data_IF_041926425003
#
_entry.id   IF_041926425003
#
_cell.length_a   1.000
_cell.length_b   1.000
_cell.length_c   1.000
_cell.angle_alpha   90.00
_cell.angle_beta   90.00
_cell.angle_gamma   90.00
#
_symmetry.space_group_name_H-M   'P 1'
#
loop_
_entity.id
_entity.type
_entity.pdbx_description
1 polymer ?
#
# COMPACT_ATOMS: atom_id res chain seq x y z
N UNK A 1 -8.36 9.59 -24.41
CA UNK A 1 -7.66 8.97 -23.35
C UNK A 1 -6.27 9.16 -23.58
N UNK A 2 -5.25 9.41 -24.47
CA UNK A 2 -3.78 9.33 -24.70
C UNK A 2 -3.55 10.75 -24.24
N UNK A 3 -4.03 11.85 -24.34
CA UNK A 3 -3.52 13.43 -23.98
C UNK A 3 -4.09 13.43 -22.49
N UNK A 4 -4.75 12.50 -22.13
CA UNK A 4 -4.70 12.79 -20.44
C UNK A 4 -3.91 11.83 -19.78
N UNK A 5 -3.54 10.40 -20.34
CA UNK A 5 -2.28 10.01 -19.20
C UNK A 5 -1.15 10.70 -19.77
N UNK A 6 -0.94 11.16 -21.01
CA UNK A 6 0.67 12.25 -21.21
C UNK A 6 0.65 13.02 -19.98
N UNK A 7 -0.72 14.07 -19.84
CA UNK A 7 -0.76 14.84 -18.57
C UNK A 7 -0.36 14.51 -17.57
N UNK A 8 -1.36 13.30 -17.33
CA UNK A 8 -0.70 12.76 -16.09
C UNK A 8 0.43 12.32 -15.21
N UNK A 9 0.99 11.19 -16.19
CA UNK A 9 2.99 10.84 -16.38
C UNK A 9 3.54 12.44 -16.48
N UNK A 10 3.57 13.64 -16.87
CA UNK A 10 4.21 14.57 -16.44
C UNK A 10 4.11 15.16 -15.30
N UNK A 11 2.96 14.72 -14.60
CA UNK A 11 2.68 15.28 -13.07
C UNK A 11 3.41 14.37 -12.28
N UNK A 12 3.28 12.69 -12.46
CA UNK A 12 4.07 11.97 -12.15
C UNK A 12 5.76 12.05 -11.71
N UNK A 13 6.25 12.48 -13.01
CA UNK A 13 7.53 12.20 -13.79
C UNK A 13 7.95 13.47 -12.26
N UNK A 14 7.19 14.91 -12.47
CA UNK A 14 7.82 16.56 -11.81
C UNK A 14 7.84 15.56 -10.51
N UNK A 15 6.87 15.13 -9.70
CA UNK A 15 6.64 14.55 -8.22
C UNK A 15 7.96 13.77 -7.71
N UNK A 16 8.42 12.60 -8.97
CA UNK A 16 9.68 11.49 -8.64
C UNK A 16 10.73 12.79 -8.63
N UNK A 17 10.86 13.87 -10.04
CA UNK A 17 12.14 14.48 -9.79
C UNK A 17 12.47 15.19 -8.61
N UNK A 18 11.25 16.27 -8.57
CA UNK A 18 11.72 16.77 -7.30
C UNK A 18 11.80 16.09 -6.09
N UNK A 19 11.49 14.82 -5.49
CA UNK A 19 11.42 14.14 -4.36
C UNK A 19 12.53 13.65 -4.27
N UNK A 20 13.85 13.58 -4.47
CA UNK A 20 14.75 12.18 -4.62
C UNK A 20 15.02 11.50 -3.71
N UNK A 21 15.37 13.60 -2.58
CA UNK A 21 15.98 12.42 -1.40
C UNK A 21 14.67 11.63 -0.30
N UNK A 22 13.42 12.20 -0.71
CA UNK A 22 12.82 11.46 -0.17
C UNK A 22 12.44 10.33 -0.60
N UNK A 23 12.71 9.69 -1.79
CA UNK A 23 12.59 8.38 -2.73
C UNK A 23 13.65 7.54 -1.71
N UNK A 24 14.77 7.90 -1.41
CA UNK A 24 15.98 7.30 -0.99
C UNK A 24 15.36 7.02 0.42
N UNK A 25 14.92 7.74 1.16
CA UNK A 25 14.45 7.81 2.35
C UNK A 25 13.01 6.42 2.79
N UNK A 26 12.18 6.81 1.31
CA UNK A 26 11.20 5.44 1.34
C UNK A 26 12.30 4.47 1.13
N UNK A 27 12.77 3.83 1.15
CA UNK A 27 13.69 3.08 0.31
C UNK A 27 14.32 2.52 1.23
N UNK A 28 14.76 3.53 2.19
CA UNK A 28 15.55 2.43 3.37
C UNK A 28 14.74 1.73 4.30
N UNK A 29 13.53 2.56 4.05
CA UNK A 29 12.68 2.44 5.28
C UNK A 29 11.87 0.77 4.62
N UNK A 30 11.50 0.75 3.57
CA UNK A 30 11.39 -1.00 2.81
C UNK A 30 12.45 -1.23 3.31
N UNK A 31 13.56 -1.16 2.79
CA UNK A 31 14.63 -2.38 3.86
C UNK A 31 14.30 -2.96 4.73
N UNK A 32 14.35 -1.52 5.58
CA UNK A 32 14.58 -1.79 7.46
C UNK A 32 13.13 -2.38 7.23
N UNK A 33 11.07 -2.32 6.95
CA UNK A 33 10.67 -2.89 6.95
C UNK A 33 10.84 -4.37 6.48
N UNK A 34 11.07 -4.47 5.48
CA UNK A 34 11.57 -5.82 5.13
C UNK A 34 12.52 -6.87 5.66
N UNK A 35 13.59 -6.05 6.24
CA UNK A 35 14.48 -7.09 7.33
C UNK A 35 13.47 -7.38 8.76
N UNK A 36 12.92 -6.76 9.11
CA UNK A 36 11.95 -6.89 10.41
C UNK A 36 11.26 -7.90 10.32
N UNK A 37 10.26 -7.68 9.21
CA UNK A 37 8.99 -8.83 8.78
C UNK A 37 9.87 -9.95 8.36
N UNK A 38 11.58 -9.91 7.96
CA UNK A 38 11.92 -11.45 7.40
C UNK A 38 12.50 -12.31 8.35
N UNK A 39 12.55 -11.44 9.20
CA UNK A 39 13.10 -12.18 11.02
C UNK A 39 11.91 -13.28 11.45
N UNK A 40 10.69 -12.02 11.60
CA UNK A 40 9.40 -12.88 12.17
C UNK A 40 9.05 -14.20 10.77
N UNK A 41 9.27 -14.01 9.79
CA UNK A 41 8.73 -14.57 8.89
C UNK A 41 9.53 -16.08 8.95
N UNK A 42 11.00 -15.91 9.07
CA UNK A 42 12.01 -17.06 9.11
C UNK A 42 11.56 -17.89 10.31
N UNK A 43 11.57 -17.55 11.08
CA UNK A 43 11.11 -18.16 12.37
C UNK A 43 9.55 -18.58 12.39
N UNK A 44 8.62 -17.90 11.58
CA UNK A 44 7.77 -18.57 11.20
C UNK A 44 7.54 -19.98 10.42
N UNK A 45 8.41 -19.72 9.51
CA UNK A 45 8.60 -20.92 8.62
C UNK A 45 9.60 -22.25 9.32
N UNK A 46 10.33 -22.22 10.18
CA UNK A 46 10.96 -23.24 11.10
C UNK A 46 9.97 -23.89 11.90
N UNK A 47 8.99 -23.02 12.56
CA UNK A 47 7.80 -23.95 13.55
C UNK A 47 6.31 -23.65 12.80
N UNK A 48 6.37 -23.92 11.39
CA UNK A 48 5.03 -23.57 10.19
C UNK A 48 4.00 -24.34 11.03
N UNK A 49 4.42 -25.93 11.45
CA UNK A 49 3.06 -26.61 12.19
C UNK A 49 3.11 -26.60 13.16
N UNK A 50 4.11 -25.91 14.25
CA UNK A 50 3.90 -26.18 15.51
C UNK A 50 2.67 -24.81 16.58
N UNK A 51 3.19 -23.57 15.50
CA UNK A 51 2.46 -22.10 16.19
C UNK A 51 2.70 -21.01 15.40
N UNK A 52 1.42 -20.50 15.35
CA UNK A 52 1.14 -19.46 14.51
C UNK A 52 1.46 -18.16 15.06
N UNK A 53 2.34 -17.48 14.74
CA UNK A 53 2.86 -15.88 15.13
C UNK A 53 2.05 -14.69 14.93
N UNK A 54 1.05 -14.07 15.36
CA UNK A 54 0.13 -13.25 15.56
C UNK A 54 1.41 -12.18 15.20
N UNK A 55 2.02 -11.86 14.93
CA UNK A 55 3.32 -10.71 14.70
C UNK A 55 3.25 -10.64 13.54
N UNK A 56 3.65 -11.69 12.31
CA UNK A 56 3.30 -12.37 10.87
C UNK A 56 2.27 -10.92 10.47
N UNK A 57 1.20 -11.52 10.52
CA UNK A 57 0.06 -11.34 10.22
C UNK A 57 -0.23 -9.62 10.71
N UNK A 58 0.06 -9.18 11.74
CA UNK A 58 0.09 -7.51 11.83
C UNK A 58 1.57 -7.40 11.03
N UNK A 59 2.41 -7.21 11.49
CA UNK A 59 2.92 -6.81 10.38
C UNK A 59 3.07 -6.71 8.88
N UNK A 60 2.06 -7.62 8.40
CA UNK A 60 2.06 -7.85 6.79
C UNK A 60 0.77 -6.74 6.44
N UNK A 61 -0.31 -6.91 7.40
CA UNK A 61 -1.24 -5.78 7.32
C UNK A 61 -1.02 -4.33 7.52
N UNK A 62 -0.13 -4.26 8.33
CA UNK A 62 0.31 -2.75 9.15
C UNK A 62 1.53 -2.08 7.64
N UNK A 63 2.10 -3.35 7.19
CA UNK A 63 2.93 -2.83 5.86
C UNK A 63 1.79 -2.44 4.81
N UNK A 64 1.18 -3.43 4.72
CA UNK A 64 0.72 -3.85 3.16
C UNK A 64 -0.15 -2.37 2.59
N UNK A 65 -0.38 -1.17 3.47
CA UNK A 65 -0.76 -0.14 2.58
C UNK A 65 0.43 1.06 2.33
N UNK A 66 1.22 0.91 3.82
CA UNK A 66 2.63 1.50 3.26
C UNK A 66 3.34 1.35 1.96
N UNK A 67 3.72 0.57 1.15
CA UNK A 67 4.33 -0.19 0.66
C UNK A 67 3.54 0.76 -0.84
N UNK A 68 1.98 1.23 -0.53
CA UNK A 68 1.75 2.07 -1.91
C UNK A 68 1.83 3.49 -1.75
N UNK A 69 2.41 4.01 -0.18
CA UNK A 69 2.85 5.24 -0.11
C UNK A 69 4.25 5.78 -0.37
N UNK A 70 4.15 6.77 -1.35
CA UNK A 70 6.10 7.34 -1.05
C UNK A 70 6.17 8.65 0.26
N UNK A 71 7.12 8.81 0.61
CA UNK A 71 7.62 9.66 1.60
C UNK A 71 7.96 10.82 0.68
N UNK A 72 7.29 12.32 0.51
CA UNK A 72 7.36 12.89 -0.22
C UNK A 72 7.04 14.14 0.76
N UNK A 73 7.83 15.78 0.09
CA UNK A 73 7.67 17.20 1.56
C UNK A 73 6.43 16.93 1.77
N UNK A 74 5.42 16.96 1.75
CA UNK A 74 4.16 17.12 1.66
C UNK A 74 3.67 16.08 2.70
N UNK A 75 4.41 14.94 3.35
CA UNK A 75 4.14 13.77 3.55
C UNK A 75 4.80 13.94 4.96
N UNK A 76 5.71 15.15 4.91
CA UNK A 76 6.76 15.33 6.30
C UNK A 76 6.01 16.12 6.46
N UNK A 77 5.31 17.33 5.88
CA UNK A 77 4.91 19.19 6.23
C UNK A 77 3.30 18.60 6.46
N UNK A 78 2.66 17.56 6.51
CA UNK A 78 0.86 17.98 6.50
C UNK A 78 0.23 17.64 7.92
N UNK A 79 1.63 17.96 8.98
CA UNK A 79 0.74 17.79 10.32
C UNK A 79 0.95 19.56 10.63
N UNK A 80 2.25 19.88 10.63
CA UNK A 80 2.05 21.67 10.79
C UNK A 80 1.82 22.79 9.43
N UNK A 81 1.63 22.02 8.69
CA UNK A 81 1.40 22.91 7.25
C UNK A 81 -0.09 22.05 7.08
N UNK A 82 -1.38 23.33 6.64
CA UNK A 82 -2.41 22.28 5.64
C UNK A 82 -2.15 22.29 4.10
N UNK A 83 -0.99 20.75 4.26
CA UNK A 83 -0.44 20.83 2.94
C UNK A 83 -1.44 20.08 1.64
N UNK A 84 -2.45 19.60 2.08
CA UNK A 84 -3.67 18.73 1.25
C UNK A 84 -4.49 20.26 0.87
N UNK A 85 -4.85 20.78 1.66
CA UNK A 85 -5.89 22.13 1.08
C UNK A 85 -5.18 22.96 0.13
N UNK A 86 -3.78 23.35 1.02
CA UNK A 86 -2.67 23.92 0.03
C UNK A 86 -2.64 23.38 -1.38
N UNK A 87 -2.25 22.16 -1.48
CA UNK A 87 -2.27 21.16 -3.03
C UNK A 87 -3.52 21.50 -3.70
N UNK A 88 -4.88 21.25 -2.71
CA UNK A 88 -6.14 21.19 -3.91
C UNK A 88 -6.46 22.78 -4.40
N UNK A 89 -6.01 23.57 -3.84
CA UNK A 89 -5.77 25.17 -4.27
C UNK A 89 -5.05 25.30 -5.56
N UNK A 90 -3.90 24.72 -4.78
CA UNK A 90 -2.56 24.55 -6.64
C UNK A 90 -3.53 23.78 -7.95
N UNK A 91 -3.88 22.69 -7.95
CA UNK A 91 -4.43 22.07 -8.47
C UNK A 91 -5.65 22.52 -9.01
N UNK A 92 -6.44 23.10 -8.57
CA UNK A 92 -7.15 24.27 -8.82
C UNK A 92 -6.80 25.00 -9.60
N UNK A 93 -5.99 25.74 -9.43
CA UNK A 93 -5.41 26.93 -10.32
C UNK A 93 -4.66 26.68 -11.46
N UNK A 94 -4.32 25.02 -11.63
CA UNK A 94 -3.20 24.42 -12.61
C UNK A 94 -4.26 24.66 -13.58
N UNK A 95 -4.12 24.83 -14.93
CA UNK A 95 -5.15 24.73 -16.23
C UNK A 95 -4.82 23.08 -16.62
N UNK A 96 -5.13 22.09 -15.74
CA UNK A 96 -5.42 20.62 -15.68
C UNK A 96 -6.75 20.13 -15.48
N UNK A 97 -6.87 19.08 -16.36
CA UNK A 97 -8.18 18.57 -16.14
C UNK A 97 -7.95 18.08 -14.65
N UNK A 98 -9.18 18.18 -13.86
CA UNK A 98 -9.33 16.98 -12.60
C UNK A 98 -9.09 15.35 -12.71
N UNK A 99 -9.17 15.04 -13.16
CA UNK A 99 -9.14 13.98 -13.77
C UNK A 99 -7.95 13.58 -14.20
N UNK A 100 -6.82 14.08 -14.43
CA UNK A 100 -5.49 13.81 -15.03
C UNK A 100 -4.74 13.86 -13.26
N UNK A 101 -5.08 14.70 -12.55
CA UNK A 101 -4.79 14.52 -10.95
C UNK A 101 -4.67 13.20 -10.36
N UNK A 102 -6.38 13.06 -10.59
CA UNK A 102 -6.57 11.70 -10.09
C UNK A 102 -5.82 10.76 -10.53
N UNK A 103 -5.85 10.49 -12.11
CA UNK A 103 -4.87 9.30 -12.60
C UNK A 103 -3.49 9.37 -12.07
N UNK A 104 -2.96 10.61 -11.95
CA UNK A 104 -1.76 10.75 -11.44
C UNK A 104 -1.49 10.12 -10.54
N UNK A 105 -2.31 10.24 -9.11
CA UNK A 105 -1.86 9.88 -8.13
C UNK A 105 -2.29 8.06 -7.95
N UNK A 106 -3.30 7.74 -8.86
CA UNK A 106 -2.96 6.09 -9.20
C UNK A 106 -1.97 5.15 -9.66
N UNK A 107 -1.11 5.94 -10.86
CA UNK A 107 -0.02 5.85 -11.17
C UNK A 107 0.44 5.68 -10.28
N UNK A 108 0.85 6.99 -9.63
CA UNK A 108 2.13 7.09 -8.33
C UNK A 108 2.05 5.97 -7.34
N UNK A 109 0.95 5.34 -6.38
CA UNK A 109 0.59 4.48 -5.97
C UNK A 109 0.85 3.37 -6.71
N UNK A 110 0.65 2.98 -7.83
CA UNK A 110 0.76 1.86 -8.85
C UNK A 110 2.44 1.50 -8.58
N UNK A 111 3.21 2.83 -8.82
CA UNK A 111 4.51 2.74 -9.47
C UNK A 111 5.46 3.06 -7.73
N UNK A 112 4.62 3.17 -6.82
CA UNK A 112 4.91 2.62 -5.19
C UNK A 112 5.10 1.69 -4.84
N UNK A 113 3.88 0.46 -4.98
CA UNK A 113 3.82 -0.29 -4.76
C UNK A 113 4.68 -1.36 -5.54
N UNK A 114 4.92 -1.36 -7.00
CA UNK A 114 6.33 -1.91 -7.99
C UNK A 114 7.13 -1.46 -6.72
N UNK A 115 8.11 -0.57 -6.54
CA UNK A 115 9.27 0.03 -6.36
C UNK A 115 9.45 -1.12 -5.21
N UNK A 116 8.30 -0.32 -4.39
CA UNK A 116 8.43 -0.89 -2.58
C UNK A 116 8.26 -2.25 -2.48
N UNK A 117 7.44 -2.65 -3.12
CA UNK A 117 7.24 -4.46 -2.99
C UNK A 117 8.31 -5.01 -3.17
N UNK A 118 8.80 -4.73 -4.56
CA UNK A 118 10.31 -5.27 -5.25
C UNK A 118 11.19 -5.12 -3.75
N UNK A 119 11.27 -4.09 -3.31
CA UNK A 119 11.95 -4.32 -2.20
C UNK A 119 12.27 -4.87 -1.13
N UNK A 120 10.67 -4.51 -0.74
CA UNK A 120 10.20 -5.15 0.84
C UNK A 120 9.98 -6.76 0.48
N UNK A 121 9.81 -7.23 -0.75
CA UNK A 121 9.44 -8.84 -0.63
C UNK A 121 11.20 -9.20 -1.37
N UNK A 122 11.79 -8.74 -1.69
CA UNK A 122 13.18 -8.58 -2.07
C UNK A 122 14.15 -9.07 -0.96
N UNK A 123 14.18 -8.01 -0.49
CA UNK A 123 14.56 -8.03 1.00
C UNK A 123 14.17 -9.08 2.18
N UNK A 124 12.85 -9.32 2.00
CA UNK A 124 12.29 -10.59 2.96
C UNK A 124 12.60 -11.87 2.05
N UNK A 125 12.63 -12.12 0.83
CA UNK A 125 13.10 -13.13 0.67
C UNK A 125 14.79 -13.28 0.91
N UNK A 126 15.60 -12.77 0.62
CA UNK A 126 17.02 -12.52 0.54
C UNK A 126 17.46 -13.05 2.08
N UNK A 127 16.65 -12.91 2.68
CA UNK A 127 16.95 -13.11 4.47
C UNK A 127 16.44 -14.42 4.91
N UNK A 128 14.97 -14.32 4.59
CA UNK A 128 14.89 -15.60 5.31
C UNK A 128 14.65 -17.02 4.35
N UNK A 129 15.58 -17.70 5.09
CA UNK A 129 16.63 -18.76 4.36
C UNK A 129 15.79 -20.32 4.94
N UNK A 130 14.60 -20.42 5.78
CA UNK A 130 14.15 -21.14 5.77
C UNK A 130 12.94 -21.32 4.71
N UNK A 131 12.27 -19.76 4.81
CA UNK A 131 11.15 -19.72 3.89
C UNK A 131 11.76 -19.59 2.29
N UNK A 132 12.76 -19.60 1.75
CA UNK A 132 13.10 -19.80 0.65
C UNK A 132 13.56 -21.66 0.37
N UNK A 133 13.90 -22.25 1.08
CA UNK A 133 13.90 -23.87 1.45
C UNK A 133 12.60 -24.30 1.24
N UNK A 134 11.44 -23.81 1.45
CA UNK A 134 9.96 -24.34 1.60
C UNK A 134 9.42 -23.65 0.75
N UNK A 135 9.55 -23.16 0.27
CA UNK A 135 8.47 -22.17 -0.65
C UNK A 135 9.30 -21.79 -2.08
N UNK A 136 8.62 -22.04 -2.91
CA UNK A 136 9.37 -22.24 -4.60
C UNK A 136 8.74 -21.02 -5.15
N UNK A 137 9.52 -20.40 -6.10
CA UNK A 137 9.44 -18.41 -6.60
C UNK A 137 8.25 -18.30 -6.97
N UNK A 138 7.04 -19.33 -7.73
CA UNK A 138 6.13 -18.74 -8.57
C UNK A 138 5.03 -18.86 -7.17
N UNK A 139 5.16 -19.82 -6.00
CA UNK A 139 4.20 -19.57 -5.28
C UNK A 139 4.45 -18.41 -4.20
N UNK A 140 6.20 -17.88 -4.14
CA UNK A 140 6.55 -16.54 -3.20
C UNK A 140 6.05 -15.81 -3.80
N UNK A 141 6.02 -15.71 -5.56
CA UNK A 141 5.37 -14.60 -6.39
C UNK A 141 3.83 -14.38 -6.29
N UNK A 142 3.05 -15.15 -6.16
CA UNK A 142 1.80 -15.59 -6.13
C UNK A 142 1.01 -14.59 -4.76
N UNK A 143 2.32 -15.07 -3.54
CA UNK A 143 2.19 -14.70 -2.09
C UNK A 143 2.21 -13.05 -2.07
N UNK A 144 3.27 -12.80 -2.73
CA UNK A 144 3.50 -11.10 -3.18
C UNK A 144 2.62 -10.29 -3.55
N UNK A 145 1.81 -10.71 -4.83
CA UNK A 145 0.63 -10.45 -5.71
C UNK A 145 -0.64 -10.12 -4.87
N UNK A 146 -0.58 -10.94 -3.96
CA UNK A 146 -1.29 -11.23 -3.23
C UNK A 146 -1.76 -9.92 -2.04
N UNK A 147 -0.88 -9.92 -1.23
CA UNK A 147 -0.43 -8.66 -0.56
C UNK A 147 -0.48 -7.67 -0.98
N UNK A 148 -0.15 -7.30 -2.59
CA UNK A 148 -0.32 -6.08 -3.20
C UNK A 148 -1.92 -5.71 -3.34
N UNK A 149 -2.44 -6.86 -3.48
CA UNK A 149 -3.78 -7.11 -3.82
C UNK A 149 -4.61 -6.22 -2.56
N UNK A 150 -4.58 -6.59 -1.38
CA UNK A 150 -4.96 -6.35 -0.12
C UNK A 150 -4.27 -4.74 0.34
N UNK A 151 -2.85 -4.88 0.08
CA UNK A 151 -2.85 -3.74 -0.32
C UNK A 151 -3.32 -2.21 -0.84
N UNK A 152 -3.60 -2.54 -2.10
CA UNK A 152 -4.57 -1.31 -2.89
C UNK A 152 -5.75 -1.18 -2.25
N UNK A 153 -6.63 -2.38 -1.34
CA UNK A 153 -7.72 -2.13 -1.13
C UNK A 153 -7.56 -0.83 0.25
N UNK A 154 -6.56 -1.07 1.04
CA UNK A 154 -6.45 -0.11 1.82
C UNK A 154 -5.97 1.26 1.13
N UNK A 155 -5.02 1.23 0.53
CA UNK A 155 -4.45 2.26 0.32
C UNK A 155 -5.40 3.31 -0.47
N UNK A 156 -6.80 3.00 -1.52
CA UNK A 156 -7.95 3.46 -1.48
C UNK A 156 -8.53 4.07 -0.72
N UNK A 157 -8.27 4.15 0.70
CA UNK A 157 -9.01 4.91 1.69
C UNK A 157 -7.93 6.01 2.01
N UNK A 158 -6.72 5.71 1.81
CA UNK A 158 -5.65 6.56 2.22
C UNK A 158 -6.22 7.59 1.28
N UNK A 159 -6.04 7.67 -0.72
CA UNK A 159 -6.03 8.40 -1.15
C UNK A 159 -7.40 9.19 -0.96
N UNK A 160 -8.52 8.13 -0.82
CA UNK A 160 -9.82 9.33 -0.50
C UNK A 160 -9.66 10.48 0.64
N UNK A 161 -9.10 9.65 2.02
CA UNK A 161 -8.80 11.07 3.03
C UNK A 161 -7.94 11.93 2.42
N UNK A 162 -6.98 11.62 2.12
CA UNK A 162 -5.76 12.53 1.14
C UNK A 162 -6.59 13.93 0.73
N UNK A 163 -7.94 13.70 -0.40
CA UNK A 163 -8.53 14.76 -0.37
C UNK A 163 -9.82 15.60 0.03
N UNK A 164 -9.98 14.59 1.35
CA UNK A 164 -11.55 14.90 2.41
C UNK A 164 -11.24 16.16 3.27
N UNK A 165 -9.97 16.46 3.81
CA UNK A 165 -9.65 17.07 4.91
C UNK A 165 -8.17 17.53 5.22
N UNK A 166 -8.30 18.64 6.37
CA UNK A 166 -7.11 18.90 6.29
C UNK A 166 -6.32 17.79 7.06
N UNK A 167 -4.91 18.25 6.89
CA UNK A 167 -3.87 17.23 7.29
C UNK A 167 -3.62 16.38 8.66
N UNK A 168 -4.45 16.89 9.77
CA UNK A 168 -5.05 16.38 10.76
C UNK A 168 -6.05 15.74 10.62
N UNK A 169 -7.30 15.95 10.28
CA UNK A 169 -8.46 15.23 9.75
C UNK A 169 -7.71 13.79 9.19
N UNK A 170 -6.50 14.07 8.37
CA UNK A 170 -6.34 12.96 7.75
C UNK A 170 -5.39 11.41 8.41
N UNK A 171 -4.68 12.59 9.24
CA UNK A 171 -4.08 11.72 10.70
C UNK A 171 -5.17 10.83 11.16
N UNK A 172 -5.85 11.53 11.97
CA UNK A 172 -7.28 10.94 12.55
C UNK A 172 -7.62 9.80 12.09
N UNK A 173 -8.00 9.78 10.99
CA UNK A 173 -8.63 8.75 10.09
C UNK A 173 -7.67 8.00 9.50
N UNK A 174 -6.39 8.17 9.17
CA UNK A 174 -5.15 6.74 9.65
C UNK A 174 -4.97 6.15 10.60
N UNK A 175 -5.09 6.89 11.38
CA UNK A 175 -4.33 5.91 12.77
C UNK A 175 -5.48 4.99 13.51
N UNK A 176 -7.42 5.66 12.97
CA UNK A 176 -8.05 5.21 13.31
C UNK A 176 -8.44 4.05 12.34
N UNK A 177 -8.24 3.96 11.15
CA UNK A 177 -7.93 3.16 9.82
C UNK A 177 -6.78 1.68 10.67
N UNK A 178 -5.54 2.30 11.11
CA UNK A 178 -4.23 1.34 11.59
C UNK A 178 -5.09 0.33 12.98
N UNK A 179 -5.62 1.01 13.76
CA UNK A 179 -6.38 0.34 14.92
C UNK A 179 -7.09 -0.56 14.92
N UNK A 180 -8.25 0.02 13.66
CA UNK A 180 -9.30 -1.45 13.54
C UNK A 180 -8.82 -2.03 12.73
N UNK A 181 -7.29 -1.94 11.64
CA UNK A 181 -7.13 -3.44 10.58
C UNK A 181 -6.23 -4.01 11.83
N UNK A 182 -5.29 -3.37 12.69
CA UNK A 182 -4.51 -4.20 13.96
C UNK A 182 -5.58 -5.25 14.63
N UNK A 183 -6.80 -4.18 15.55
CA UNK A 183 -7.92 -4.88 15.69
C UNK A 183 -8.69 -6.29 15.16
N UNK A 184 -8.42 -6.26 14.11
CA UNK A 184 -8.82 -7.11 13.41
C UNK A 184 -8.58 -8.26 12.91
N UNK A 185 -6.95 -8.03 12.77
CA UNK A 185 -5.99 -9.51 12.41
C UNK A 185 -5.53 -9.81 14.26
N UNK A 186 -5.50 -8.66 15.28
CA UNK A 186 -5.88 -9.60 16.68
C UNK A 186 -6.79 -10.30 16.80
N UNK A 187 -7.49 -10.11 16.42
CA UNK A 187 -9.22 -10.86 16.37
C UNK A 187 -9.29 -12.23 15.85
N UNK A 188 -8.79 -11.78 14.49
CA UNK A 188 -8.48 -13.13 13.90
C UNK A 188 -7.79 -14.15 14.38
N UNK A 189 -6.94 -13.43 14.67
CA UNK A 189 -5.48 -14.62 15.64
C UNK A 189 -6.08 -15.26 16.82
N UNK A 190 -6.56 -14.58 17.75
CA UNK A 190 -7.69 -15.34 18.94
C UNK A 190 -8.44 -16.04 18.67
N UNK A 191 -8.82 -16.12 16.99
CA UNK A 191 -9.88 -17.20 16.75
C UNK A 191 -8.90 -18.14 16.24
N UNK A 192 -7.75 -18.30 16.20
CA UNK A 192 -7.27 -19.53 15.81
C UNK A 192 -6.41 -19.13 13.96
N UNK A 193 -7.05 -17.77 13.35
CA UNK A 193 -7.11 -18.07 12.26
C UNK A 193 -5.54 -17.18 11.75
N UNK A 194 -4.51 -17.46 10.80
CA UNK A 194 -3.86 -16.96 10.54
C UNK A 194 -4.08 -16.24 8.61
N UNK A 195 -3.67 -14.95 8.56
CA UNK A 195 -3.68 -14.42 7.09
C UNK A 195 -2.67 -14.97 6.28
N UNK A 196 -1.63 -14.68 6.99
CA UNK A 196 -0.38 -15.33 6.30
C UNK A 196 -0.37 -17.09 5.99
N UNK A 197 -0.77 -17.29 7.03
CA UNK A 197 -0.95 -18.99 6.45
C UNK A 197 -1.76 -19.33 5.50
N UNK A 198 -3.35 -18.91 5.52
CA UNK A 198 -4.02 -18.63 4.54
C UNK A 198 -3.40 -18.06 3.14
N UNK A 199 -2.88 -17.25 2.91
CA UNK A 199 -2.37 -16.68 1.92
C UNK A 199 -1.37 -17.62 1.23
N UNK A 200 -0.16 -17.68 2.04
CA UNK A 200 0.97 -18.23 1.86
C UNK A 200 0.77 -20.39 1.52
N UNK A 201 -0.32 -20.88 2.38
CA UNK A 201 -0.86 -22.15 1.92
C UNK A 201 -1.89 -22.36 0.44
N UNK A 202 -2.47 -21.22 0.45
CA UNK A 202 -3.19 -21.16 -1.15
C UNK A 202 -2.41 -20.85 -2.23
N UNK A 203 -0.97 -19.78 -2.20
CA UNK A 203 0.06 -19.76 -2.97
C UNK A 203 0.79 -21.20 -3.10
N UNK A 204 1.14 -21.86 -1.97
CA UNK A 204 2.03 -23.02 -2.60
C UNK A 204 1.01 -24.30 -3.02
N UNK A 205 -0.08 -24.21 -2.56
CA UNK A 205 -1.09 -25.17 -3.45
C UNK A 205 -1.12 -25.17 -4.68
N UNK A 206 -1.62 -23.57 -4.99
CA UNK A 206 -2.25 -23.49 -6.52
C UNK A 206 -1.03 -22.31 -6.79
N UNK A 207 -0.06 -21.96 -7.07
CA UNK A 207 1.02 -21.26 -7.20
C UNK A 207 0.49 -19.66 -7.97
N UNK A 208 0.58 -19.22 -9.41
CA UNK A 208 0.13 -18.25 -9.73
C UNK A 208 -1.51 -18.69 -10.40
N UNK A 209 -1.76 -19.69 -9.85
CA UNK A 209 -3.58 -20.20 -10.91
C UNK A 209 -3.92 -20.10 -8.92
N UNK A 210 -3.25 -19.45 -7.93
CA UNK A 210 -4.19 -19.17 -6.73
C UNK A 210 -5.57 -18.27 -6.63
N UNK A 211 -6.61 -19.05 -6.27
CA UNK A 211 -7.69 -18.11 -6.13
C UNK A 211 -7.50 -16.39 -5.22
N UNK A 212 -6.70 -17.04 -4.05
CA UNK A 212 -6.57 -15.82 -3.53
C UNK A 212 -5.68 -14.72 -4.14
N UNK A 213 -4.70 -15.22 -4.56
CA UNK A 213 -3.98 -13.81 -5.52
C UNK A 213 -5.28 -13.10 -6.39
N UNK A 214 -5.48 -13.66 -7.30
CA UNK A 214 -6.44 -13.29 -8.30
C UNK A 214 -7.79 -12.44 -7.96
N UNK A 215 -8.54 -12.88 -6.59
CA UNK A 215 -9.17 -12.36 -5.99
C UNK A 215 -8.76 -11.23 -5.28
N UNK A 216 -7.45 -11.21 -4.17
CA UNK A 216 -7.31 -10.16 -3.77
C UNK A 216 -6.63 -8.66 -4.78
N UNK A 217 -6.47 -9.32 -6.18
CA UNK A 217 -5.96 -8.22 -6.65
C UNK A 217 -7.62 -7.39 -7.13
N UNK A 218 -8.88 -8.57 -7.99
CA UNK A 218 -9.70 -8.05 -8.38
C UNK A 218 -10.17 -6.84 -7.02
N UNK A 219 -10.35 -7.71 -6.17
CA UNK A 219 -11.19 -6.84 -4.82
C UNK A 219 -10.46 -4.92 -4.50
N UNK A 220 -8.49 -5.44 -4.49
CA UNK A 220 -7.93 -4.24 -4.16
C UNK A 220 -7.49 -3.66 -5.64
N UNK A 221 -7.68 -3.83 -6.43
CA UNK A 221 -7.70 -2.74 -7.74
C UNK A 221 -9.19 -2.41 -7.50
N UNK A 222 -10.12 -2.86 -7.42
CA UNK A 222 -11.53 -2.55 -7.64
C UNK A 222 -11.98 -1.48 -6.52
N UNK A 223 -11.55 -2.06 -5.56
CA UNK A 223 -11.73 -0.72 -4.12
C UNK A 223 -10.58 0.50 -4.51
N UNK A 224 -9.71 0.00 -4.80
CA UNK A 224 -8.65 1.44 -5.12
C UNK A 224 -9.51 2.11 -6.52
N UNK A 225 -10.12 2.53 -6.96
CA UNK A 225 -10.58 2.76 -8.37
C UNK A 225 -11.91 3.20 -7.84
N UNK A 226 -12.64 2.47 -7.17
CA UNK A 226 -14.22 2.91 -6.60
C UNK A 226 -13.77 3.35 -5.76
N UNK A 227 -12.91 4.00 -4.65
CA UNK A 227 -12.29 4.98 -3.84
C UNK A 227 -11.82 6.31 -4.68
N UNK A 228 -11.31 5.92 -5.69
CA UNK A 228 -10.17 6.89 -6.32
C UNK A 228 -11.45 7.59 -6.93
N UNK A 229 -12.93 6.98 -7.94
CA UNK A 229 -14.14 7.65 -8.61
C UNK A 229 -14.78 8.24 -7.18
N UNK A 230 -15.06 8.06 -6.24
CA UNK A 230 -15.68 8.85 -4.99
C UNK A 230 -14.85 10.19 -4.47
N UNK A 231 -13.98 10.05 -4.95
CA UNK A 231 -13.07 11.09 -4.33
C UNK A 231 -12.95 12.46 -5.40
N UNK A 232 -13.40 11.79 -6.76
CA UNK A 232 -13.54 12.50 -7.93
C UNK A 232 -14.75 13.23 -7.99
N UNK A 233 -16.01 12.54 -7.38
CA UNK A 233 -17.95 13.00 -7.80
C UNK A 233 -17.18 14.20 -6.01
N UNK A 234 -16.93 13.58 -5.21
CA UNK A 234 -16.67 14.60 -3.91
C UNK A 234 -15.75 15.63 -4.33
N UNK A 235 -15.10 15.94 -4.73
CA UNK A 235 -14.26 16.83 -4.95
C UNK A 235 -15.03 18.06 -6.08
N UNK A 236 -15.63 17.49 -7.21
CA UNK A 236 -16.37 18.59 -7.87
C UNK A 236 -17.46 19.77 -6.68
N UNK A 237 -18.30 19.27 -5.08
CA UNK A 237 -19.06 19.31 -4.54
C UNK A 237 -18.43 20.30 -3.68
N UNK A 238 -17.27 20.32 -3.37
CA UNK A 238 -16.83 20.98 -2.07
C UNK A 238 -16.73 22.08 -2.38
N UNK A 239 -17.04 22.99 -1.25
CA UNK A 239 -16.26 24.36 -1.47
C UNK A 239 -15.32 24.40 -0.69
N UNK A 240 -14.06 25.06 -1.32
CA UNK A 240 -13.04 25.24 -0.52
C UNK A 240 -12.75 27.07 0.30
N UNK A 241 -14.17 27.66 0.76
CA UNK A 241 -14.17 28.29 1.23
C UNK A 241 -14.21 28.49 2.71
#
# INVERSE_FOLDING_TARGET
MQHMLHNAMKIVRKDFTSDKLQILWTLIFMIYMGFATSVVMNEQFEHLNEYVNPLVDFLLVLYAPLMGLTFNRRSFRYINEDSYTQMLYYYRSLPVPAYAIFISRIINAIIAYVINGIVFFGVAYAIANHMREAVDIASYVAFIISWIGIGFLLTGFYIYWENMGSGKAYLGKTLILMIVTVVAAGTLSLLGYSMFKFVMDSAMRWKLLSPVMWGSLIIGLGGMLLMSRLTYIRQQTRDLS
#
